data_IF_117859248346
#
_entry.id   IF_117859248346
#
_cell.length_a   1.000
_cell.length_b   1.000
_cell.length_c   1.000
_cell.angle_alpha   90.00
_cell.angle_beta   90.00
_cell.angle_gamma   90.00
#
_symmetry.space_group_name_H-M   'P 1'
#
loop_
_entity.id
_entity.type
_entity.pdbx_description
1 polymer ?
#
# COMPACT_ATOMS: atom_id res chain seq x y z
N UNK A 1 -24.93 -11.87 3.62
CA UNK A 1 -25.65 -12.48 4.70
C UNK A 1 -25.06 -14.22 4.13
N UNK A 2 -24.80 -14.11 2.87
CA UNK A 2 -24.04 -15.38 1.93
C UNK A 2 -22.77 -15.69 2.47
N UNK A 3 -21.92 -14.70 2.50
CA UNK A 3 -20.50 -14.77 3.37
C UNK A 3 -20.25 -15.39 4.12
N UNK A 4 -21.44 -15.16 5.18
CA UNK A 4 -21.70 -15.77 6.39
C UNK A 4 -21.85 -16.92 6.47
N UNK A 5 -23.06 -17.36 6.17
CA UNK A 5 -23.21 -18.85 5.56
C UNK A 5 -22.28 -19.71 5.18
N UNK A 6 -21.68 -19.47 4.23
CA UNK A 6 -20.68 -19.95 3.54
C UNK A 6 -19.26 -20.03 4.42
N UNK A 7 -19.13 -19.19 5.16
CA UNK A 7 -17.90 -19.24 6.32
C UNK A 7 -18.10 -20.42 7.03
N UNK A 8 -19.33 -20.40 7.89
CA UNK A 8 -19.86 -21.19 8.46
C UNK A 8 -19.57 -22.92 8.26
N UNK A 9 -20.12 -23.28 6.71
CA UNK A 9 -20.16 -23.96 6.21
C UNK A 9 -18.54 -24.96 5.44
N UNK A 10 -17.44 -23.90 6.03
CA UNK A 10 -16.35 -23.96 5.42
C UNK A 10 -15.40 -24.24 6.45
N UNK A 11 -15.62 -24.21 8.08
CA UNK A 11 -15.28 -24.06 8.93
C UNK A 11 -13.77 -22.80 9.29
N UNK A 12 -14.70 -21.63 8.62
CA UNK A 12 -13.75 -20.42 8.81
C UNK A 12 -13.79 -20.07 10.04
N UNK A 13 -12.31 -19.43 10.18
CA UNK A 13 -11.78 -19.33 11.89
C UNK A 13 -11.43 -18.01 11.67
N UNK A 14 -11.53 -16.73 12.44
CA UNK A 14 -11.19 -15.43 12.84
C UNK A 14 -9.26 -14.96 12.44
N UNK A 15 -9.34 -14.63 11.73
CA UNK A 15 -7.87 -14.20 11.70
C UNK A 15 -6.87 -13.63 12.82
N UNK A 16 -7.94 -12.77 13.63
CA UNK A 16 -7.58 -12.09 14.74
C UNK A 16 -7.28 -13.04 15.85
N UNK A 17 -8.04 -13.95 16.62
CA UNK A 17 -8.77 -14.85 17.98
C UNK A 17 -8.95 -15.88 17.37
N UNK A 18 -9.24 -16.54 16.29
CA UNK A 18 -9.30 -17.83 16.06
C UNK A 18 -10.43 -18.44 15.94
N UNK A 19 -11.71 -17.20 16.74
CA UNK A 19 -12.81 -17.72 16.73
C UNK A 19 -13.67 -18.52 15.73
N UNK A 20 -14.03 -19.70 15.35
CA UNK A 20 -14.84 -20.53 14.62
C UNK A 20 -15.73 -19.44 14.35
N UNK A 21 -16.64 -19.35 12.78
CA UNK A 21 -17.69 -18.82 11.73
C UNK A 21 -17.19 -17.47 10.92
N UNK A 22 -16.41 -16.85 11.20
CA UNK A 22 -16.25 -15.85 10.38
C UNK A 22 -14.24 -15.65 10.46
N UNK A 23 -14.21 -15.04 9.00
CA UNK A 23 -12.79 -15.10 8.62
C UNK A 23 -12.25 -13.86 9.61
N UNK A 24 -13.01 -12.17 9.74
CA UNK A 24 -12.72 -11.63 11.02
C UNK A 24 -13.82 -11.56 11.98
N UNK A 25 -14.25 -11.81 13.38
CA UNK A 25 -14.91 -11.36 13.91
C UNK A 25 -15.42 -9.91 14.05
N UNK A 26 -16.11 -9.62 14.69
CA UNK A 26 -16.73 -8.48 15.15
C UNK A 26 -15.99 -7.47 15.73
N UNK A 27 -15.75 -8.20 17.34
CA UNK A 27 -14.37 -7.74 17.77
C UNK A 27 -12.90 -7.18 17.11
N UNK A 28 -12.43 -8.41 16.88
CA UNK A 28 -11.56 -8.18 15.80
C UNK A 28 -11.33 -7.21 14.81
N UNK A 29 -12.70 -7.21 13.86
CA UNK A 29 -12.71 -5.63 13.13
C UNK A 29 -13.11 -4.47 13.75
N UNK A 30 -13.72 -4.45 15.07
CA UNK A 30 -13.86 -3.48 15.96
C UNK A 30 -12.68 -2.77 16.38
N UNK A 31 -11.81 -3.91 16.95
CA UNK A 31 -10.35 -2.88 17.14
C UNK A 31 -9.27 -2.44 16.16
N UNK A 32 -9.95 -2.93 14.70
CA UNK A 32 -8.72 -2.03 13.55
C UNK A 32 -9.40 -0.75 13.85
N UNK A 33 -8.19 0.18 13.89
CA UNK A 33 -7.80 1.60 13.63
C UNK A 33 -9.11 2.25 12.50
N UNK A 34 -9.20 3.13 13.03
CA UNK A 34 -10.28 4.21 12.21
C UNK A 34 -9.36 5.82 11.53
N UNK A 35 -8.50 5.81 12.12
CA UNK A 35 -7.39 7.01 11.72
C UNK A 35 -6.38 6.63 11.33
N UNK A 36 -5.69 7.24 10.06
CA UNK A 36 -4.20 6.78 9.66
C UNK A 36 -3.59 7.86 10.00
N UNK A 37 -2.09 7.32 10.32
CA UNK A 37 -0.89 8.75 10.74
C UNK A 37 0.05 8.47 9.38
N UNK A 38 1.15 9.42 10.07
CA UNK A 38 2.03 9.45 8.67
C UNK A 38 3.41 8.40 9.24
N UNK A 39 3.93 7.63 7.93
CA UNK A 39 4.16 5.90 8.45
C UNK A 39 5.61 6.20 7.31
N UNK A 40 6.52 7.46 8.37
CA UNK A 40 7.44 6.92 7.29
C UNK A 40 8.41 5.90 7.59
N UNK A 41 9.05 4.93 6.45
CA UNK A 41 9.97 4.15 6.87
C UNK A 41 11.31 5.07 7.56
N UNK A 42 12.50 3.46 7.95
CA UNK A 42 13.73 3.59 8.66
C UNK A 42 14.61 2.91 7.97
N UNK A 43 15.51 3.57 6.88
CA UNK A 43 15.87 4.77 7.18
C UNK A 43 14.62 5.51 5.92
N UNK A 44 14.36 6.63 5.74
CA UNK A 44 13.54 7.41 4.96
C UNK A 44 14.05 7.53 3.56
N UNK A 45 13.38 6.60 2.45
CA UNK A 45 14.22 7.48 0.82
C UNK A 45 13.98 8.63 0.55
N UNK A 46 15.29 9.17 0.12
CA UNK A 46 15.06 10.76 -0.24
C UNK A 46 14.52 11.07 -1.17
N UNK A 47 13.69 12.05 -0.81
CA UNK A 47 12.77 12.78 -1.90
C UNK A 47 11.65 11.86 -2.22
N UNK A 48 11.15 11.10 -0.76
CA UNK A 48 9.65 10.45 -0.75
C UNK A 48 8.88 11.61 -0.23
N UNK A 49 7.54 11.43 -0.67
CA UNK A 49 6.56 12.68 -0.46
C UNK A 49 5.89 11.97 0.75
N UNK A 50 5.13 12.35 1.55
CA UNK A 50 4.57 11.98 3.03
C UNK A 50 3.73 10.55 2.61
N UNK A 51 4.03 9.30 3.63
CA UNK A 51 3.07 8.13 3.53
C UNK A 51 2.16 8.33 4.63
N UNK A 52 1.20 7.57 4.36
CA UNK A 52 0.20 7.49 5.40
C UNK A 52 -0.13 6.24 5.32
N UNK A 53 -0.62 5.53 6.72
CA UNK A 53 -0.86 4.12 6.65
C UNK A 53 -2.40 3.92 8.17
N UNK A 54 -3.18 3.30 8.03
CA UNK A 54 -4.11 3.20 8.78
C UNK A 54 -3.39 2.10 10.06
N UNK A 55 -2.72 1.30 9.76
CA UNK A 55 -2.54 0.01 10.34
C UNK A 55 -0.95 -0.17 10.64
N UNK A 56 -0.51 -1.26 11.97
CA UNK A 56 0.43 -1.56 11.60
C UNK A 56 0.40 -2.66 10.91
N UNK A 57 1.94 -3.22 10.05
CA UNK A 57 1.82 -4.45 9.51
C UNK A 57 2.38 -5.41 10.54
N UNK A 58 1.13 -6.74 11.84
CA UNK A 58 1.71 -7.24 12.72
C UNK A 58 -0.31 -8.06 12.34
N UNK A 59 -0.28 -8.78 13.77
CA UNK A 59 -1.55 -9.84 13.75
C UNK A 59 -2.11 -9.90 12.68
N UNK A 60 -3.35 -9.75 13.12
CA UNK A 60 -4.87 -10.03 12.26
C UNK A 60 -4.74 -9.14 10.89
N UNK A 61 -3.33 -7.80 10.69
CA UNK A 61 -3.73 -7.12 9.86
C UNK A 61 -2.81 -7.72 8.83
N UNK A 62 -1.75 -8.00 9.24
CA UNK A 62 -0.61 -9.31 8.31
C UNK A 62 -1.37 -10.19 7.57
N UNK A 63 -2.35 -11.28 8.66
CA UNK A 63 -2.89 -12.44 7.92
C UNK A 63 -3.81 -11.49 7.29
N UNK A 64 -5.18 -10.65 7.39
CA UNK A 64 -5.72 -10.16 6.31
C UNK A 64 -4.81 -9.69 5.13
N UNK A 65 -3.77 -9.11 4.88
CA UNK A 65 -2.90 -9.15 3.50
C UNK A 65 -2.30 -10.26 3.00
N UNK A 66 -1.61 -11.06 4.16
CA UNK A 66 -1.18 -12.45 2.96
C UNK A 66 -2.43 -13.31 2.45
N UNK A 67 -3.39 -13.45 3.27
CA UNK A 67 -4.77 -14.25 2.82
C UNK A 67 -5.00 -13.55 1.51
N UNK A 68 -5.71 -11.86 1.35
CA UNK A 68 -5.52 -11.41 0.51
C UNK A 68 -4.91 -11.53 -1.20
N UNK A 69 -3.46 -11.56 -0.69
CA UNK A 69 -2.76 -11.28 -1.23
C UNK A 69 -1.78 -12.79 -2.21
N UNK A 70 -1.80 -13.65 -1.34
CA UNK A 70 -0.74 -15.09 -1.57
C UNK A 70 -1.82 -16.07 -1.68
N UNK A 71 -3.46 -16.37 -0.78
CA UNK A 71 -4.47 -17.25 -0.62
C UNK A 71 -5.21 -16.74 -1.88
N UNK A 72 -5.69 -15.93 -2.20
CA UNK A 72 -7.26 -15.15 -3.02
C UNK A 72 -7.92 -15.38 -2.04
N UNK A 73 -8.13 -15.07 -0.58
CA UNK A 73 -9.26 -14.35 -0.05
C UNK A 73 -9.75 -13.68 -0.41
N UNK A 74 -10.66 -13.28 -1.14
CA UNK A 74 -11.24 -11.70 -1.71
C UNK A 74 -11.94 -11.12 -0.40
N UNK A 75 -12.92 -12.05 0.63
CA UNK A 75 -13.54 -11.18 1.05
C UNK A 75 -12.85 -10.29 2.09
N UNK A 76 -11.52 -10.27 2.43
CA UNK A 76 -10.63 -9.23 2.58
C UNK A 76 -10.82 -8.01 2.14
N UNK A 77 -10.52 -8.04 1.02
CA UNK A 77 -10.81 -7.08 0.07
C UNK A 77 -11.76 -5.58 0.26
N UNK A 78 -12.65 -6.34 1.56
CA UNK A 78 -13.76 -5.09 1.74
C UNK A 78 -12.93 -4.39 3.31
N UNK A 79 -12.38 -5.54 3.75
CA UNK A 79 -11.80 -4.66 4.99
C UNK A 79 -10.35 -3.53 4.60
N UNK A 80 -9.60 -4.48 4.16
CA UNK A 80 -7.94 -3.91 3.54
C UNK A 80 -8.75 -2.69 2.77
N UNK A 81 -9.65 -2.50 1.56
CA UNK A 81 -9.93 -1.53 0.73
C UNK A 81 -10.45 -0.03 2.08
N UNK A 82 -11.14 -0.44 2.54
CA UNK A 82 -12.02 0.12 3.61
C UNK A 82 -10.41 0.94 4.40
N UNK A 83 -9.70 0.39 5.01
CA UNK A 83 -8.59 0.82 5.79
C UNK A 83 -7.51 1.81 4.93
N UNK A 84 -7.31 1.37 3.55
CA UNK A 84 -6.93 2.02 2.47
C UNK A 84 -7.36 3.48 2.81
N UNK A 85 -8.92 3.23 2.34
CA UNK A 85 -9.75 4.65 2.18
C UNK A 85 -9.07 5.48 3.49
N UNK A 86 -9.01 4.92 4.45
CA UNK A 86 -8.84 6.07 5.96
C UNK A 86 -7.52 6.63 5.70
N UNK A 87 -6.34 5.57 5.24
CA UNK A 87 -5.34 6.38 4.83
C UNK A 87 -5.07 7.67 3.62
N UNK A 88 -6.29 7.38 2.44
CA UNK A 88 -6.30 8.05 1.33
C UNK A 88 -6.82 9.75 1.65
N UNK A 89 -8.01 9.20 2.86
CA UNK A 89 -8.54 10.43 3.38
C UNK A 89 -8.06 10.98 3.85
N UNK A 90 -6.91 10.57 5.22
CA UNK A 90 -5.51 11.27 5.49
C UNK A 90 -4.90 12.16 5.10
N UNK A 91 -4.48 11.62 4.17
CA UNK A 91 -3.60 12.26 3.31
C UNK A 91 -3.95 13.20 2.07
N UNK A 92 -5.58 13.37 1.86
CA UNK A 92 -5.97 14.18 1.33
C UNK A 92 -6.57 15.43 2.20
N UNK A 93 -6.70 15.25 3.69
CA UNK A 93 -7.00 16.26 4.13
C UNK A 93 -7.15 18.12 3.87
N UNK A 94 -5.78 17.82 3.73
CA UNK A 94 -5.75 19.73 3.50
C UNK A 94 -5.80 19.96 1.89
N UNK A 95 -5.90 19.04 0.74
CA UNK A 95 -6.34 19.32 -0.08
C UNK A 95 -7.56 19.66 -1.18
N UNK A 96 -7.55 20.59 -1.54
CA UNK A 96 -8.75 21.15 -2.47
C UNK A 96 -9.90 19.59 -3.01
N UNK A 97 -10.99 19.92 -2.07
CA UNK A 97 -12.45 19.08 -2.38
C UNK A 97 -12.53 18.98 -3.84
N UNK A 98 -12.57 19.96 -4.27
CA UNK A 98 -12.85 20.42 -5.94
C UNK A 98 -12.08 19.62 -7.10
N UNK A 99 -10.97 19.30 -6.81
CA UNK A 99 -9.91 18.77 -7.37
C UNK A 99 -10.27 17.25 -7.15
N UNK A 100 -10.12 16.61 -8.06
CA UNK A 100 -10.13 15.05 -8.01
C UNK A 100 -9.26 14.47 -8.00
N UNK A 101 -9.27 13.06 -6.87
CA UNK A 101 -8.26 12.16 -6.77
C UNK A 101 -8.03 10.89 -7.71
N UNK A 102 -6.87 11.15 -8.17
CA UNK A 102 -6.32 10.21 -8.61
C UNK A 102 -5.15 8.42 -8.12
N UNK A 103 -6.06 8.33 -7.84
CA UNK A 103 -5.39 7.04 -7.32
C UNK A 103 -5.24 5.97 -7.97
N UNK A 104 -3.61 5.83 -7.63
CA UNK A 104 -2.68 4.99 -9.19
C UNK A 104 -2.37 3.31 -7.86
N UNK A 105 -2.97 2.37 -8.23
CA UNK A 105 -2.06 1.49 -7.46
C UNK A 105 -0.69 0.73 -7.78
N UNK A 106 0.18 0.53 -6.87
CA UNK A 106 1.56 -0.20 -6.88
C UNK A 106 1.31 -1.44 -7.99
N UNK A 107 2.14 -1.77 -9.13
CA UNK A 107 1.49 -3.05 -9.88
C UNK A 107 2.54 -4.12 -8.74
N UNK A 108 1.76 -5.60 -8.95
CA UNK A 108 2.13 -6.61 -8.35
C UNK A 108 3.44 -6.77 -8.96
N UNK A 109 4.83 -7.37 -8.25
CA UNK A 109 5.64 -8.19 -9.10
C UNK A 109 5.63 -8.92 -10.24
N UNK A 110 6.21 -8.71 -11.12
CA UNK A 110 6.05 -9.74 -12.32
C UNK A 110 5.69 -11.39 -12.08
N UNK A 111 4.73 -11.39 -13.02
CA UNK A 111 4.27 -13.13 -13.10
C UNK A 111 3.12 -13.28 -11.83
N UNK A 112 3.72 -12.56 -10.47
CA UNK A 112 2.33 -12.95 -9.27
C UNK A 112 0.95 -12.39 -9.57
N UNK A 113 0.88 -11.69 -10.55
CA UNK A 113 -0.82 -10.79 -11.07
C UNK A 113 -1.20 -11.99 -11.63
N UNK A 114 -0.03 -12.15 -12.83
CA UNK A 114 -0.92 -13.59 -13.64
C UNK A 114 -1.26 -15.56 -13.17
N UNK A 115 0.05 -15.52 -12.08
CA UNK A 115 -0.34 -16.80 -11.26
C UNK A 115 -1.75 -16.74 -10.44
N UNK A 116 -2.39 -15.85 -10.08
CA UNK A 116 -3.55 -15.42 -8.89
C UNK A 116 -4.26 -14.96 -10.12
N UNK A 117 -4.30 -14.50 -11.20
CA UNK A 117 -5.77 -14.02 -11.87
C UNK A 117 -6.10 -12.70 -11.56
N UNK A 118 -5.71 -12.15 -10.67
CA UNK A 118 -5.90 -10.50 -10.62
C UNK A 118 -4.90 -10.00 -9.79
N UNK A 119 -4.94 -8.41 -9.89
CA UNK A 119 -4.47 -7.61 -9.04
C UNK A 119 -5.18 -6.77 -7.64
N UNK A 120 -3.83 -7.88 -7.12
CA UNK A 120 -4.42 -7.89 -5.70
C UNK A 120 -4.41 -6.01 -4.90
N UNK A 121 -3.51 -5.08 -4.88
CA UNK A 121 -3.35 -3.87 -5.14
C UNK A 121 -4.12 -3.03 -5.45
N UNK A 122 -4.67 -3.30 -7.00
CA UNK A 122 -5.99 -2.61 -7.43
C UNK A 122 -7.13 -3.14 -7.09
N UNK A 123 -7.56 -4.19 -6.92
CA UNK A 123 -8.92 -4.37 -6.09
C UNK A 123 -8.98 -3.64 -4.55
N UNK A 124 -7.96 -3.76 -3.72
CA UNK A 124 -7.86 -2.35 -2.82
C UNK A 124 -8.47 -1.13 -2.74
N UNK A 125 -7.25 -0.19 -4.03
CA UNK A 125 -7.53 0.66 -4.37
C UNK A 125 -9.27 1.14 -5.03
N UNK A 126 -9.58 0.19 -5.94
CA UNK A 126 -10.91 0.26 -6.32
C UNK A 126 -12.14 0.56 -5.15
N UNK A 127 -12.22 -0.74 -4.08
CA UNK A 127 -12.57 -0.49 -2.86
C UNK A 127 -12.62 0.72 -2.08
N UNK A 128 -11.41 1.47 -2.00
CA UNK A 128 -10.92 2.29 -1.49
C UNK A 128 -11.50 3.53 -2.16
N UNK A 129 -11.87 3.36 -3.38
CA UNK A 129 -12.36 4.59 -4.13
C UNK A 129 -13.91 4.86 -4.18
N UNK A 130 -14.94 3.41 -4.36
CA UNK A 130 -15.81 3.19 -3.62
C UNK A 130 -16.47 4.39 -2.50
N UNK A 131 -15.31 4.29 -1.15
CA UNK A 131 -15.68 5.06 0.03
C UNK A 131 -15.69 5.95 0.00
N UNK A 132 -14.35 6.37 -0.67
CA UNK A 132 -13.95 8.18 -1.21
C UNK A 132 -15.44 9.00 -1.85
N UNK A 133 -16.12 8.14 -2.80
CA UNK A 133 -16.62 8.92 -3.83
C UNK A 133 -17.85 9.69 -3.36
N UNK A 134 -18.45 9.53 -2.11
CA UNK A 134 -19.25 10.31 -1.31
C UNK A 134 -18.80 11.43 -1.40
N UNK A 135 -17.74 11.62 -0.99
CA UNK A 135 -17.26 12.98 -0.38
C UNK A 135 -16.42 13.50 -1.43
N UNK A 136 -15.85 12.98 -2.37
CA UNK A 136 -15.35 13.77 -3.55
C UNK A 136 -14.68 12.96 -5.17
N UNK A 137 -14.70 13.83 -5.86
CA UNK A 137 -14.52 12.71 -7.28
C UNK A 137 -13.17 11.83 -6.82
N UNK A 138 -13.54 10.71 -7.21
CA UNK A 138 -12.28 9.39 -7.08
C UNK A 138 -11.77 8.87 -8.28
N UNK A 139 -10.63 8.95 -9.05
CA UNK A 139 -10.29 7.82 -9.87
C UNK A 139 -9.30 6.99 -9.90
N UNK A 140 -9.70 5.82 -10.10
CA UNK A 140 -8.80 4.42 -9.98
C UNK A 140 -7.59 4.63 -11.19
N UNK A 141 -6.13 4.90 -11.17
CA UNK A 141 -5.70 5.09 -12.86
C UNK A 141 -4.43 3.92 -12.72
N UNK A 142 -4.43 2.65 -13.74
CA UNK A 142 -3.11 1.73 -13.23
C UNK A 142 -2.23 2.39 -14.16
N UNK A 143 -1.54 3.47 -13.76
CA UNK A 143 -0.72 4.08 -14.75
C UNK A 143 0.47 3.20 -14.66
N UNK A 144 1.09 2.36 -13.94
CA UNK A 144 2.26 1.66 -13.87
C UNK A 144 2.56 0.71 -14.22
N UNK A 145 3.46 -0.19 -14.48
CA UNK A 145 4.00 -1.52 -14.73
C UNK A 145 5.22 -1.37 -14.61
N UNK A 146 5.08 -2.86 -13.78
CA UNK A 146 6.47 -3.61 -13.78
C UNK A 146 7.40 -3.94 -15.10
N UNK A 147 8.51 -3.58 -14.75
CA UNK A 147 9.47 -4.29 -15.79
C UNK A 147 9.79 -5.73 -15.65
N UNK A 148 9.84 -6.77 -16.61
CA UNK A 148 9.70 -8.16 -16.33
C UNK A 148 11.29 -7.94 -16.47
N UNK A 149 11.74 -9.34 -15.76
CA UNK A 149 13.15 -9.69 -15.81
C UNK A 149 13.93 -9.37 -16.72
N UNK A 150 13.58 -9.71 -18.52
CA UNK A 150 14.50 -9.84 -19.56
C UNK A 150 14.84 -8.28 -20.00
N UNK A 151 14.17 -7.13 -18.80
CA UNK A 151 14.56 -5.87 -19.11
C UNK A 151 15.88 -4.93 -18.16
N UNK A 152 15.88 -6.36 -17.25
CA UNK A 152 16.84 -5.94 -16.02
C UNK A 152 18.39 -7.17 -16.55
N UNK A 153 18.27 -7.20 -17.66
CA UNK A 153 19.54 -8.20 -18.15
C UNK A 153 21.19 -7.80 -17.79
N UNK A 154 21.25 -8.17 -16.66
CA UNK A 154 22.94 -7.46 -16.18
C UNK A 154 22.88 -7.56 -14.67
N UNK A 155 21.46 -7.55 -13.82
CA UNK A 155 22.02 -7.92 -12.38
C UNK A 155 21.86 -9.38 -12.33
N UNK A 156 22.79 -9.38 -10.79
CA UNK A 156 22.84 -10.75 -10.53
C UNK A 156 21.96 -11.09 -9.41
N UNK A 157 21.32 -12.38 -8.77
CA UNK A 157 20.02 -12.64 -7.82
C UNK A 157 19.85 -12.11 -7.21
N UNK A 158 21.31 -11.33 -6.21
CA UNK A 158 21.23 -10.44 -4.93
C UNK A 158 20.58 -9.11 -5.40
N UNK A 159 21.83 -8.95 -6.06
CA UNK A 159 21.32 -7.11 -6.86
C UNK A 159 19.76 -6.96 -6.94
N UNK A 160 19.38 -8.04 -7.58
CA UNK A 160 17.61 -8.37 -8.26
C UNK A 160 16.86 -7.89 -7.02
N UNK A 161 17.49 -8.56 -5.61
CA UNK A 161 16.15 -8.05 -4.56
C UNK A 161 16.21 -7.09 -3.70
N UNK A 162 17.47 -6.38 -3.88
CA UNK A 162 17.73 -4.91 -3.21
C UNK A 162 17.58 -3.61 -4.10
N UNK A 163 17.05 -3.97 -5.47
CA UNK A 163 17.38 -2.90 -6.04
C UNK A 163 16.13 -2.18 -7.32
N UNK A 164 15.19 -1.97 -6.39
CA UNK A 164 13.46 -1.76 -7.03
C UNK A 164 14.28 -0.16 -7.94
N UNK A 165 14.82 0.11 -7.92
CA UNK A 165 15.04 1.85 -8.78
C UNK A 165 14.79 1.04 -10.17
N UNK A 166 13.96 2.02 -10.92
CA UNK A 166 14.23 1.64 -12.60
C UNK A 166 13.08 0.11 -12.89
N UNK A 167 12.29 -0.66 -11.68
CA UNK A 167 11.56 -1.42 -12.04
C UNK A 167 10.33 -1.07 -12.26
N UNK A 168 9.72 -0.21 -12.40
CA UNK A 168 8.69 0.39 -12.92
C UNK A 168 8.86 1.25 -13.91
N UNK A 169 7.35 1.50 -14.49
CA UNK A 169 7.33 2.43 -15.31
C UNK A 169 5.99 3.11 -15.87
N UNK A 170 5.88 4.29 -16.02
CA UNK A 170 4.07 4.71 -16.69
C UNK A 170 4.80 4.66 -18.04
N UNK A 171 3.60 3.20 -18.63
CA UNK A 171 3.51 3.37 -20.25
C UNK A 171 2.77 4.90 -21.05
N UNK A 172 2.65 5.57 -21.71
CA UNK A 172 2.48 6.57 -22.45
C UNK A 172 1.26 6.52 -22.79
N UNK A 173 0.44 5.79 -23.16
CA UNK A 173 -1.06 5.20 -23.65
C UNK A 173 -1.82 5.65 -22.38
N UNK A 174 -1.25 5.15 -20.95
CA UNK A 174 -1.65 5.01 -19.91
C UNK A 174 -2.31 6.44 -19.87
N UNK A 175 -0.98 7.20 -19.58
CA UNK A 175 -0.70 8.56 -19.37
C UNK A 175 -1.75 9.61 -20.37
N UNK A 176 -1.94 9.13 -21.73
CA UNK A 176 -2.84 9.84 -22.60
C UNK A 176 -4.29 9.73 -22.24
N UNK A 177 -4.26 8.37 -21.81
CA UNK A 177 -6.15 8.26 -21.64
C UNK A 177 -6.25 9.08 -20.06
N UNK A 178 -5.47 9.38 -19.46
CA UNK A 178 -5.90 9.89 -18.37
C UNK A 178 -6.21 11.15 -18.85
N UNK A 179 -4.72 11.76 -19.47
CA UNK A 179 -5.23 13.72 -19.84
C UNK A 179 -6.19 14.11 -20.58
N UNK A 180 -6.92 12.60 -21.52
CA UNK A 180 -7.76 12.98 -22.20
C UNK A 180 -9.29 13.27 -21.04
N UNK A 181 -9.26 12.66 -19.70
CA UNK A 181 -10.42 12.59 -19.22
C UNK A 181 -10.09 13.84 -17.79
N UNK A 182 -8.87 14.27 -17.52
CA UNK A 182 -8.65 15.07 -16.51
C UNK A 182 -7.04 15.90 -16.98
N UNK A 183 -7.66 17.25 -16.44
CA UNK A 183 -6.38 18.17 -17.06
C UNK A 183 -5.51 18.49 -15.76
N UNK A 184 -6.71 18.02 -14.59
CA UNK A 184 -6.22 18.83 -13.07
C UNK A 184 -6.37 17.63 -12.03
N UNK A 185 -5.38 16.86 -11.57
CA UNK A 185 -5.97 16.24 -10.30
C UNK A 185 -5.04 15.88 -9.16
N UNK A 186 -4.92 15.23 -8.31
CA UNK A 186 -3.88 15.35 -7.24
C UNK A 186 -3.99 13.83 -7.39
N UNK A 187 -2.57 13.38 -7.41
CA UNK A 187 -1.62 11.77 -7.17
C UNK A 187 -1.33 11.37 -6.35
N UNK A 188 -2.31 9.89 -5.94
CA UNK A 188 -2.14 9.53 -5.02
C UNK A 188 -1.25 8.05 -4.54
N UNK A 189 -0.27 7.71 -4.75
CA UNK A 189 0.44 6.22 -4.88
C UNK A 189 -0.20 5.07 -3.63
N UNK A 190 -0.98 4.31 -4.05
CA UNK A 190 -1.51 3.54 -2.90
C UNK A 190 -0.87 2.06 -3.05
N UNK A 191 -0.60 1.49 -1.76
CA UNK A 191 0.00 0.09 -1.77
C UNK A 191 -0.55 -0.55 -0.75
N UNK A 192 -0.22 -2.33 -0.21
CA UNK A 192 -1.19 -2.99 0.47
C UNK A 192 -0.24 -2.69 1.72
N UNK A 193 1.66 -2.70 1.53
CA UNK A 193 2.21 -2.44 2.81
C UNK A 193 2.97 -1.47 2.71
N UNK A 194 3.67 -0.69 3.38
CA UNK A 194 4.55 0.03 3.51
C UNK A 194 5.84 -0.09 4.47
N UNK A 195 6.93 -1.08 3.80
CA UNK A 195 8.09 -1.33 4.75
C UNK A 195 9.40 -0.55 4.46
N UNK A 196 9.94 -0.54 3.61
CA UNK A 196 11.07 0.28 3.58
C UNK A 196 10.60 1.45 2.91
N UNK A 197 9.79 1.26 2.15
CA UNK A 197 9.45 2.82 1.03
C UNK A 197 10.21 2.55 -0.40
N UNK A 198 10.94 1.53 -0.49
CA UNK A 198 11.80 1.54 -1.64
C UNK A 198 10.25 1.40 -2.98
N UNK A 199 9.83 0.62 -2.71
CA UNK A 199 8.49 0.45 -3.70
C UNK A 199 7.91 1.85 -4.07
N UNK A 200 7.60 2.24 -2.96
CA UNK A 200 6.64 3.64 -3.13
C UNK A 200 7.63 4.71 -4.04
N UNK A 201 8.66 4.90 -3.38
CA UNK A 201 9.26 5.97 -4.05
C UNK A 201 9.79 5.30 -5.20
N UNK A 202 9.99 4.51 -6.01
CA UNK A 202 10.29 3.56 -7.11
C UNK A 202 8.76 4.18 -7.94
N UNK A 203 7.63 3.77 -7.78
CA UNK A 203 6.03 4.19 -7.98
C UNK A 203 5.91 5.75 -8.42
N UNK A 204 6.63 6.65 -7.47
CA UNK A 204 6.98 7.74 -7.57
C UNK A 204 7.78 8.43 -8.25
N UNK A 205 8.82 7.96 -8.53
CA UNK A 205 9.86 7.95 -9.75
C UNK A 205 9.08 7.86 -10.93
N UNK A 206 8.41 6.81 -11.06
CA UNK A 206 8.12 6.34 -12.25
C UNK A 206 6.87 7.18 -12.75
N UNK A 207 6.06 7.99 -11.93
CA UNK A 207 5.21 8.57 -12.04
C UNK A 207 6.09 10.17 -12.70
N UNK A 208 6.88 10.62 -11.75
CA UNK A 208 7.66 11.40 -12.22
C UNK A 208 8.04 12.04 -13.48
N UNK A 209 9.07 10.87 -13.87
CA UNK A 209 9.79 10.79 -14.89
C UNK A 209 8.57 11.29 -16.31
N UNK A 210 7.28 10.94 -15.93
CA UNK A 210 6.27 11.80 -17.17
C UNK A 210 5.16 12.74 -16.84
N UNK A 211 6.13 13.37 -15.90
CA UNK A 211 5.65 14.84 -15.27
C UNK A 211 4.23 14.56 -14.19
N UNK A 212 3.82 13.78 -14.05
CA UNK A 212 3.25 13.54 -12.47
C UNK A 212 3.61 13.38 -11.34
N UNK A 213 3.60 14.40 -10.47
CA UNK A 213 4.20 14.17 -9.07
C UNK A 213 2.94 14.46 -8.40
N UNK A 214 3.07 13.03 -6.90
CA UNK A 214 2.13 12.45 -6.39
C UNK A 214 2.40 13.41 -5.01
N UNK A 215 1.50 13.34 -4.75
CA UNK A 215 1.15 14.34 -3.19
C UNK A 215 1.32 13.69 -1.93
N UNK A 216 1.05 12.04 -2.45
CA UNK A 216 0.94 11.57 -1.42
C UNK A 216 1.24 9.71 -1.28
N UNK A 217 1.83 9.68 -0.45
CA UNK A 217 1.86 7.35 -0.52
C UNK A 217 0.70 7.15 0.91
N UNK A 218 -0.05 6.16 0.03
CA UNK A 218 -1.53 5.63 1.03
C UNK A 218 -1.13 4.36 1.03
N UNK A 219 -0.78 3.66 2.53
CA UNK A 219 -0.81 2.01 2.50
C UNK A 219 -1.94 1.64 3.26
N UNK A 220 -2.41 0.58 3.20
CA UNK A 220 -3.27 -0.20 4.77
C UNK A 220 -2.94 -0.48 5.90
N UNK A 221 -1.54 -0.92 5.53
CA UNK A 221 -0.42 -0.35 6.70
C UNK A 221 1.20 -0.47 6.58
N UNK A 222 1.62 0.16 8.18
CA UNK A 222 3.56 -0.26 7.54
C UNK A 222 4.02 -0.51 8.63
N UNK A 223 5.29 -1.09 8.63
CA UNK A 223 5.90 -1.58 9.28
C UNK A 223 6.57 -1.19 10.80
N UNK A 224 6.29 -0.99 11.90
CA UNK A 224 6.43 -0.34 12.99
C UNK A 224 7.88 0.02 12.70
N UNK A 225 8.73 1.51 12.93
CA UNK A 225 10.25 2.19 13.00
C UNK A 225 10.44 1.59 14.11
N UNK A 226 11.80 0.84 13.85
CA UNK A 226 11.97 0.12 15.04
C UNK A 226 13.64 1.51 15.45
N UNK A 227 13.08 1.71 16.34
CA UNK A 227 13.62 2.75 17.92
C UNK A 227 15.36 2.24 17.19
N UNK A 228 16.00 2.24 16.23
CA UNK A 228 17.49 2.41 16.94
C UNK A 228 17.97 2.34 18.28
N UNK A 229 18.15 1.61 19.19
CA UNK A 229 18.90 1.79 20.76
C UNK A 229 20.37 2.76 20.09
N UNK A 230 20.19 3.35 20.61
CA UNK A 230 20.84 4.39 20.77
C UNK A 230 21.69 3.79 21.78
N UNK A 231 22.55 2.73 22.06
CA UNK A 231 23.44 2.47 23.43
C UNK A 231 24.15 3.33 23.60
N UNK A 232 24.26 4.56 24.66
CA UNK A 232 25.22 5.39 25.02
C UNK A 232 26.87 5.00 25.10
N UNK A 233 27.26 5.07 24.30
CA UNK A 233 28.71 5.01 24.97
C UNK A 233 29.55 5.30 25.93
N UNK A 234 29.68 5.47 26.91
CA UNK A 234 30.14 5.33 28.38
C UNK A 234 31.31 5.21 27.10
N UNK A 235 31.93 6.51 27.59
CA UNK A 235 33.22 6.57 27.35
C UNK A 235 34.35 6.62 28.32
N UNK A 236 35.58 5.48 28.41
CA UNK A 236 36.35 5.31 29.94
C UNK A 236 37.01 6.86 30.62
N UNK A 237 36.43 6.96 31.69
CA UNK A 237 36.66 7.73 32.64
C UNK A 237 37.72 7.65 33.08
N UNK A 238 38.63 9.15 32.59
CA UNK A 238 39.67 9.34 32.46
C UNK A 238 40.06 9.66 34.29
N UNK A 239 41.36 8.13 35.09
CA UNK A 239 41.35 8.46 36.24
C UNK A 239 42.82 9.40 36.23
N UNK A 240 42.36 10.42 37.06
CA UNK A 240 43.94 11.08 37.31
C UNK A 240 43.83 11.53 39.19
N UNK A 241 45.32 11.29 39.55
CA UNK A 241 45.58 11.32 40.47
C UNK A 241 45.25 11.40 41.63
#
# INVERSE_FOLDING_TARGET
MIDAALDLFLGSRCVGCDVPGRMLCHDCRGALSRRAAPAWPSPVPDGLVAPWATEVYDGAVRALVVGHKDRGQWSHRRVLGDLLATSVRAAAADLDPAVPLVLVPVPSRPGAGRQRGYEATAALVRRAARVLRPDREVVVAPLLVSRGAADQAGLDARGRAANVEGSMRCPSIALARLARRRRTAYVVVCDDVLTTGATAREAQRALEAVGLVPVAVAAVAATRRTARQVTPTVGPGAARG
#
